data_IF_768902452606
#
_entry.id   IF_768902452606
#
_cell.length_a   1.000
_cell.length_b   1.000
_cell.length_c   1.000
_cell.angle_alpha   90.00
_cell.angle_beta   90.00
_cell.angle_gamma   90.00
#
_symmetry.space_group_name_H-M   'P 1'
#
loop_
_entity.id
_entity.type
_entity.pdbx_description
1 polymer ?
#
# COMPACT_ATOMS: atom_id res chain seq x y z
N UNK A 1 -27.69 47.99 61.90
CA UNK A 1 -28.19 47.49 61.35
C UNK A 1 -27.90 46.58 59.94
N UNK A 2 -27.64 45.50 60.15
CA UNK A 2 -27.64 44.00 59.58
C UNK A 2 -28.54 44.30 58.47
N UNK A 3 -27.92 44.01 57.14
CA UNK A 3 -29.39 43.67 55.97
C UNK A 3 -28.49 42.41 55.35
N UNK A 4 -28.87 40.93 55.06
CA UNK A 4 -27.92 39.89 55.44
C UNK A 4 -27.98 39.88 53.29
N UNK A 5 -27.00 39.45 52.99
CA UNK A 5 -26.36 38.96 51.50
C UNK A 5 -26.66 38.08 51.10
N UNK A 6 -27.62 38.01 50.31
CA UNK A 6 -28.26 36.47 49.59
C UNK A 6 -27.15 36.12 48.38
N UNK A 7 -27.45 34.96 49.00
CA UNK A 7 -26.61 33.53 48.28
C UNK A 7 -26.99 33.27 46.85
N UNK A 8 -26.61 33.68 45.62
CA UNK A 8 -26.94 33.28 44.49
C UNK A 8 -26.06 32.54 44.23
N UNK A 9 -26.60 30.81 44.23
CA UNK A 9 -25.81 29.99 43.78
C UNK A 9 -26.66 29.38 42.70
N UNK A 10 -25.36 29.60 41.90
CA UNK A 10 -25.33 27.74 40.83
C UNK A 10 -26.74 27.71 40.55
N UNK A 11 -26.94 27.60 39.34
CA UNK A 11 -27.82 27.02 38.16
C UNK A 11 -26.77 26.97 37.06
N UNK A 12 -25.93 25.68 37.05
CA UNK A 12 -25.06 25.36 35.58
C UNK A 12 -24.66 23.98 35.62
N UNK A 13 -25.26 23.10 36.40
CA UNK A 13 -24.69 21.71 35.94
C UNK A 13 -25.49 20.71 35.76
N UNK A 14 -26.17 20.29 34.20
CA UNK A 14 -27.16 19.62 34.42
C UNK A 14 -26.83 19.08 33.12
N UNK A 15 -25.82 18.39 32.52
CA UNK A 15 -24.76 18.03 31.34
C UNK A 15 -24.69 16.21 32.13
N UNK A 16 -26.09 15.83 31.50
CA UNK A 16 -26.52 14.59 31.31
C UNK A 16 -25.29 13.64 32.29
N UNK A 17 -25.73 13.56 33.38
CA UNK A 17 -25.12 12.29 34.05
C UNK A 17 -26.29 11.30 33.63
N UNK A 18 -25.20 10.24 33.04
CA UNK A 18 -26.28 8.83 32.02
C UNK A 18 -26.15 7.99 33.40
N UNK A 19 -26.26 8.32 34.53
CA UNK A 19 -26.50 7.30 35.70
C UNK A 19 -24.91 6.07 35.39
N UNK A 20 -24.38 6.19 34.72
CA UNK A 20 -23.20 4.96 34.56
C UNK A 20 -22.08 5.75 35.35
N UNK A 21 -21.37 4.45 36.29
CA UNK A 21 -20.26 4.70 36.76
C UNK A 21 -19.08 5.17 35.62
N UNK A 22 -17.87 5.71 35.74
CA UNK A 22 -16.60 5.61 35.46
C UNK A 22 -16.23 4.26 34.19
N UNK A 23 -16.28 3.34 35.52
CA UNK A 23 -15.86 1.86 35.03
C UNK A 23 -16.63 1.31 34.04
N UNK A 24 -18.04 1.48 34.17
CA UNK A 24 -18.87 1.40 32.99
C UNK A 24 -18.78 1.59 31.81
N UNK A 25 -18.65 3.43 31.86
CA UNK A 25 -18.50 3.84 30.94
C UNK A 25 -17.17 3.27 29.84
N UNK A 26 -16.28 3.34 30.56
CA UNK A 26 -14.94 2.78 30.09
C UNK A 26 -15.28 1.03 29.22
N UNK A 27 -15.90 0.32 30.07
CA UNK A 27 -16.26 -0.59 29.01
C UNK A 27 -17.13 -0.50 28.07
N UNK A 28 -18.03 -0.19 28.32
CA UNK A 28 -19.07 0.40 26.74
C UNK A 28 -18.43 1.27 25.77
N UNK A 29 -16.97 2.16 26.26
CA UNK A 29 -16.58 2.94 25.16
C UNK A 29 -15.82 1.63 25.05
N UNK A 30 -15.23 0.85 24.73
CA UNK A 30 -13.85 0.00 24.31
C UNK A 30 -14.40 -0.90 23.95
N UNK A 31 -16.01 -1.54 24.31
CA UNK A 31 -16.54 -2.67 23.93
C UNK A 31 -17.44 -1.86 22.42
N UNK A 32 -17.97 -0.76 22.45
CA UNK A 32 -17.88 -0.19 20.79
C UNK A 32 -17.10 -0.09 19.95
N UNK A 33 -16.17 0.70 20.43
CA UNK A 33 -14.88 0.65 19.53
C UNK A 33 -14.23 -0.77 18.77
N UNK A 34 -14.48 -1.66 19.54
CA UNK A 34 -14.37 -3.32 19.10
C UNK A 34 -15.28 -3.44 17.76
N UNK A 35 -16.52 -3.01 18.41
CA UNK A 35 -17.63 -3.21 17.20
C UNK A 35 -17.56 -2.09 15.69
N UNK A 36 -16.58 -1.22 16.13
CA UNK A 36 -16.63 -0.12 15.37
C UNK A 36 -15.42 -0.61 14.26
N UNK A 37 -14.67 -1.09 14.74
CA UNK A 37 -13.29 -1.65 14.41
C UNK A 37 -13.73 -2.86 12.99
N UNK A 38 -14.62 -4.04 13.52
CA UNK A 38 -15.32 -4.88 12.63
C UNK A 38 -16.36 -4.68 11.96
N UNK A 39 -17.09 -3.74 11.63
CA UNK A 39 -17.66 -2.80 11.11
C UNK A 39 -16.93 -2.01 9.98
N UNK A 40 -15.93 -1.75 10.30
CA UNK A 40 -14.40 -0.91 9.84
C UNK A 40 -14.36 -1.97 8.50
N UNK A 41 -14.06 -3.18 8.99
CA UNK A 41 -13.55 -4.27 8.20
C UNK A 41 -14.72 -4.71 7.50
N UNK A 42 -15.77 -4.80 7.93
CA UNK A 42 -16.65 -5.65 6.68
C UNK A 42 -16.83 -4.50 5.66
N UNK A 43 -16.82 -3.24 6.05
CA UNK A 43 -17.00 -1.95 5.19
C UNK A 43 -15.57 -2.36 3.95
N UNK A 44 -14.64 -2.32 4.38
CA UNK A 44 -13.12 -2.58 3.62
C UNK A 44 -13.53 -3.31 2.50
N UNK A 45 -14.29 -4.94 3.23
CA UNK A 45 -14.60 -6.15 2.33
C UNK A 45 -15.40 -5.77 1.46
N UNK A 46 -16.70 -5.21 1.39
CA UNK A 46 -17.68 -4.46 0.35
C UNK A 46 -16.88 -3.31 -0.42
N UNK A 47 -15.93 -2.90 0.06
CA UNK A 47 -15.26 -1.63 -1.03
C UNK A 47 -14.41 -2.82 -2.26
N UNK A 48 -13.69 -3.46 -1.39
CA UNK A 48 -12.62 -4.29 -2.03
C UNK A 48 -13.42 -4.96 -3.14
N UNK A 49 -14.72 -5.85 -2.99
CA UNK A 49 -15.61 -6.46 -3.79
C UNK A 49 -16.45 -5.73 -4.76
N UNK A 50 -16.73 -3.87 -4.47
CA UNK A 50 -17.33 -3.25 -5.37
C UNK A 50 -16.39 -2.80 -6.33
N UNK A 51 -14.86 -2.52 -6.09
CA UNK A 51 -14.19 -1.99 -6.72
C UNK A 51 -13.72 -3.28 -7.90
N UNK A 52 -13.27 -4.34 -7.61
CA UNK A 52 -13.06 -5.28 -8.19
C UNK A 52 -14.27 -6.04 -9.27
N UNK A 53 -15.32 -5.66 -8.69
CA UNK A 53 -16.21 -5.73 -10.14
C UNK A 53 -16.43 -4.75 -11.12
N UNK A 54 -15.80 -3.62 -10.63
CA UNK A 54 -15.93 -1.86 -11.51
C UNK A 54 -17.56 -2.17 -10.92
N UNK A 55 -18.15 -1.80 -9.90
CA UNK A 55 -19.55 -1.51 -9.74
C UNK A 55 -19.71 0.18 -9.57
N UNK A 56 -18.48 1.10 -9.58
CA UNK A 56 -18.66 2.30 -9.86
C UNK A 56 -18.80 3.06 -11.00
N UNK A 57 -18.53 1.88 -12.25
CA UNK A 57 -18.22 2.18 -13.56
C UNK A 57 -19.64 2.50 -14.67
N UNK A 58 -20.34 3.31 -13.74
CA UNK A 58 -21.99 3.56 -14.45
C UNK A 58 -21.95 4.64 -14.93
N UNK A 59 -20.82 5.64 -15.65
CA UNK A 59 -20.44 6.71 -16.23
C UNK A 59 -20.78 7.85 -15.48
N UNK A 60 -21.00 8.19 -14.21
CA UNK A 60 -21.02 9.16 -13.39
C UNK A 60 -20.16 9.35 -12.58
N UNK A 61 -19.19 7.91 -12.31
CA UNK A 61 -17.84 8.04 -11.66
C UNK A 61 -16.72 7.35 -12.00
N UNK A 62 -15.66 8.36 -11.90
CA UNK A 62 -14.34 7.80 -12.46
C UNK A 62 -13.57 7.06 -11.85
N UNK A 63 -14.19 6.44 -10.66
CA UNK A 63 -13.38 5.69 -9.79
C UNK A 63 -14.28 4.72 -8.25
N UNK A 64 -13.83 3.87 -8.10
CA UNK A 64 -14.33 3.72 -6.63
C UNK A 64 -14.24 4.99 -5.63
N UNK A 65 -13.18 5.31 -5.45
CA UNK A 65 -13.21 6.89 -4.21
C UNK A 65 -13.63 7.71 -4.98
N UNK A 66 -13.97 7.91 -6.04
CA UNK A 66 -14.97 9.11 -6.33
C UNK A 66 -16.59 8.62 -6.03
N UNK A 67 -16.81 7.30 -6.28
CA UNK A 67 -18.20 7.31 -5.70
C UNK A 67 -18.34 6.63 -4.21
N UNK A 68 -17.07 6.19 -3.50
CA UNK A 68 -17.45 6.69 -2.49
C UNK A 68 -17.30 7.87 -1.45
N UNK A 69 -16.57 9.20 -2.21
CA UNK A 69 -16.90 10.33 -1.65
C UNK A 69 -18.17 11.03 -2.17
N UNK A 70 -18.63 10.65 -3.16
CA UNK A 70 -20.25 10.90 -3.72
C UNK A 70 -21.53 10.82 -2.86
N UNK A 71 -21.28 9.04 -2.56
CA UNK A 71 -22.26 8.36 -2.59
C UNK A 71 -22.18 8.36 -0.89
N UNK A 72 -21.11 8.04 -0.15
CA UNK A 72 -20.61 7.79 1.58
C UNK A 72 -20.08 8.97 2.28
N UNK A 73 -20.03 10.10 1.00
CA UNK A 73 -19.85 11.65 1.99
C UNK A 73 -18.24 11.59 2.43
N UNK A 74 -17.41 10.94 1.94
CA UNK A 74 -16.26 10.82 2.28
C UNK A 74 -15.46 11.94 1.38
N UNK A 75 -14.47 12.41 2.14
CA UNK A 75 -13.63 13.22 1.47
C UNK A 75 -12.99 12.47 0.52
N UNK A 76 -12.47 12.81 -0.70
CA UNK A 76 -12.00 11.79 -1.52
C UNK A 76 -10.75 11.31 -1.04
N UNK A 77 -9.30 12.13 -0.34
CA UNK A 77 -8.12 12.00 0.07
C UNK A 77 -8.39 10.39 0.53
N UNK A 78 -9.68 10.56 1.95
CA UNK A 78 -10.13 9.49 2.89
C UNK A 78 -10.48 8.35 1.84
N UNK A 79 -11.27 8.84 1.05
CA UNK A 79 -12.00 7.61 0.24
C UNK A 79 -10.76 6.59 -1.08
N UNK A 80 -9.68 7.27 -0.91
CA UNK A 80 -8.49 6.53 -1.51
C UNK A 80 -7.79 5.84 -1.18
N UNK A 81 -7.72 6.44 0.42
CA UNK A 81 -6.94 5.59 1.62
C UNK A 81 -8.09 4.11 1.77
N UNK A 82 -9.42 4.44 1.65
CA UNK A 82 -10.11 3.36 1.97
C UNK A 82 -10.07 2.20 1.25
N UNK A 83 -10.17 2.60 -0.19
CA UNK A 83 -9.96 2.07 -1.31
C UNK A 83 -8.67 0.97 -1.42
N UNK A 84 -7.30 1.85 -1.22
CA UNK A 84 -6.10 1.28 -1.06
C UNK A 84 -6.21 -0.06 0.10
N UNK A 85 -6.41 0.62 1.50
CA UNK A 85 -6.36 -0.67 2.32
C UNK A 85 -7.27 -1.85 1.78
N UNK A 86 -8.04 -1.72 1.37
CA UNK A 86 -9.29 -2.67 0.98
C UNK A 86 -8.67 -3.39 0.00
N UNK A 87 -8.22 -3.36 -0.76
CA UNK A 87 -7.20 -3.43 -1.76
C UNK A 87 -5.90 -4.49 -1.24
N UNK A 88 -5.53 -3.71 -0.31
CA UNK A 88 -4.33 -4.69 0.40
C UNK A 88 -4.85 -5.72 1.45
N UNK A 89 -5.93 -5.09 1.67
CA UNK A 89 -6.27 -6.96 2.93
C UNK A 89 -6.50 -8.03 2.38
N UNK A 90 -6.67 -7.74 1.25
CA UNK A 90 -7.14 -9.04 0.39
C UNK A 90 -5.66 -10.12 0.33
N UNK A 91 -4.38 -9.43 0.52
CA UNK A 91 -3.36 -10.59 0.77
C UNK A 91 -3.10 -10.35 1.68
N UNK A 92 -3.79 -10.16 2.64
CA UNK A 92 -3.32 -9.71 4.40
C UNK A 92 -4.41 -10.20 5.19
N UNK A 93 -4.47 -11.57 5.37
CA UNK A 93 -5.37 -12.67 5.56
C UNK A 93 -5.23 -12.41 7.47
N UNK A 94 -4.29 -12.15 8.25
CA UNK A 94 -4.03 -11.81 9.60
C UNK A 94 -4.63 -10.64 10.21
N UNK A 95 -3.88 -9.94 9.17
CA UNK A 95 -4.85 -8.63 9.53
C UNK A 95 -6.14 -8.05 9.50
N UNK A 96 -6.55 -8.81 8.33
CA UNK A 96 -7.85 -9.13 8.11
C UNK A 96 -8.63 -9.79 9.20
N UNK A 97 -8.57 -10.87 9.76
CA UNK A 97 -9.15 -11.32 10.71
C UNK A 97 -8.84 -10.53 12.01
N UNK A 98 -7.79 -10.14 12.42
CA UNK A 98 -7.61 -9.10 13.55
C UNK A 98 -9.11 -8.07 13.64
N UNK A 99 -8.83 -7.47 12.22
CA UNK A 99 -9.71 -6.36 12.69
C UNK A 99 -11.26 -6.80 12.58
N UNK A 100 -11.56 -8.36 11.96
CA UNK A 100 -12.96 -8.54 11.97
C UNK A 100 -13.83 -8.85 13.39
N UNK A 101 -12.30 -9.34 14.14
CA UNK A 101 -12.35 -9.55 15.58
C UNK A 101 -12.23 -8.51 16.42
N UNK A 102 -12.22 -6.91 15.94
CA UNK A 102 -12.41 -5.94 16.24
C UNK A 102 -11.48 -5.40 16.93
N UNK A 103 -10.17 -6.02 17.27
CA UNK A 103 -8.59 -6.15 17.97
C UNK A 103 -7.98 -4.95 17.43
N UNK A 104 -8.03 -4.50 15.70
CA UNK A 104 -7.12 -3.74 15.22
C UNK A 104 -7.80 -2.88 14.27
N UNK A 105 -7.45 -1.23 14.82
CA UNK A 105 -8.46 -0.40 14.44
C UNK A 105 -8.13 0.01 12.41
N UNK A 106 -8.96 0.58 12.17
CA UNK A 106 -8.41 1.14 11.09
C UNK A 106 -7.17 1.98 11.20
N UNK A 107 -6.86 2.63 11.97
CA UNK A 107 -5.85 3.84 11.63
C UNK A 107 -4.84 2.76 11.58
N UNK A 108 -4.29 1.57 12.65
CA UNK A 108 -3.85 1.00 12.78
C UNK A 108 -3.38 -0.03 11.17
N UNK A 109 -4.47 -0.42 11.16
CA UNK A 109 -4.60 -1.43 9.62
C UNK A 109 -3.66 -0.51 8.15
N UNK A 110 -4.46 0.51 8.01
CA UNK A 110 -3.81 2.02 7.70
C UNK A 110 -2.49 2.10 7.39
N UNK A 111 -1.88 1.97 8.00
CA UNK A 111 -0.44 2.26 8.66
C UNK A 111 0.51 0.91 8.22
N UNK A 112 -0.04 -0.45 8.56
CA UNK A 112 0.23 -1.57 8.68
C UNK A 112 0.61 -1.81 7.15
N UNK A 113 -0.76 -1.80 6.15
CA UNK A 113 -0.69 -2.12 4.87
C UNK A 113 -0.10 -1.18 3.74
N UNK A 114 0.74 -0.45 3.92
CA UNK A 114 1.94 0.72 3.28
C UNK A 114 3.21 -0.15 3.27
N UNK A 115 3.50 -1.65 4.09
CA UNK A 115 4.93 -1.78 4.75
C UNK A 115 4.35 -3.67 4.34
N UNK A 116 3.15 -3.73 4.90
CA UNK A 116 3.02 -5.83 5.23
C UNK A 116 3.11 -6.34 3.86
N UNK A 117 3.40 -7.14 3.94
CA UNK A 117 3.60 -8.27 3.07
C UNK A 117 3.57 -9.51 3.81
N UNK A 118 2.65 -10.76 2.93
CA UNK A 118 2.32 -12.08 3.68
C UNK A 118 3.61 -12.42 4.56
N UNK A 119 4.78 -12.08 3.98
CA UNK A 119 6.08 -12.58 4.43
C UNK A 119 5.96 -12.19 5.99
N UNK A 120 5.61 -10.82 6.14
CA UNK A 120 6.06 -10.13 7.60
C UNK A 120 4.92 -9.31 8.10
N UNK A 121 3.71 -10.19 7.86
CA UNK A 121 2.75 -9.78 8.73
C UNK A 121 2.50 -10.16 10.12
N UNK A 122 2.91 -11.34 10.38
CA UNK A 122 2.91 -11.43 11.25
C UNK A 122 3.58 -10.95 12.70
N UNK A 123 5.22 -10.37 12.38
CA UNK A 123 5.93 -9.54 12.90
C UNK A 123 4.63 -7.87 13.21
N UNK A 124 4.69 -7.42 11.97
CA UNK A 124 3.90 -6.31 11.94
C UNK A 124 2.35 -6.20 13.19
N UNK A 125 1.70 -7.10 12.45
CA UNK A 125 0.27 -7.18 13.29
C UNK A 125 0.57 -7.39 14.98
N UNK A 126 1.64 -8.32 14.94
CA UNK A 126 2.01 -8.35 16.87
C UNK A 126 2.77 -6.79 17.37
N UNK A 127 3.13 -6.17 17.02
CA UNK A 127 3.40 -4.68 17.07
C UNK A 127 2.24 -3.90 17.02
N UNK A 128 1.18 -4.29 16.49
CA UNK A 128 0.77 -3.29 16.28
C UNK A 128 -0.95 -4.01 17.43
N UNK A 129 -0.72 -5.05 17.80
CA UNK A 129 -1.94 -5.66 19.15
C UNK A 129 -1.48 -4.99 19.85
N UNK A 130 -0.14 -4.92 20.63
CA UNK A 130 0.76 -4.79 21.98
C UNK A 130 0.81 -3.03 21.46
N UNK A 131 0.74 -2.33 21.03
CA UNK A 131 1.32 -1.18 20.64
C UNK A 131 0.16 0.35 19.99
N UNK A 132 0.49 1.43 20.42
CA UNK A 132 -0.40 2.18 20.39
C UNK A 132 -0.52 2.67 18.56
N UNK A 133 -1.45 3.27 17.74
CA UNK A 133 -1.04 3.56 16.53
C UNK A 133 0.06 4.50 15.86
N UNK A 134 0.61 5.31 16.97
CA UNK A 134 1.87 6.16 17.15
C UNK A 134 2.85 5.20 16.98
N UNK A 135 2.79 4.27 17.56
CA UNK A 135 4.18 3.11 17.27
C UNK A 135 4.38 2.65 16.14
N UNK A 136 3.16 2.33 16.05
CA UNK A 136 2.70 1.60 14.20
C UNK A 136 3.05 2.57 13.66
N UNK A 137 2.95 3.73 13.23
CA UNK A 137 3.23 4.70 12.62
C UNK A 137 4.82 5.01 12.47
N UNK A 138 5.41 4.91 13.19
CA UNK A 138 6.72 5.09 13.66
C UNK A 138 7.70 3.84 13.28
N UNK A 139 7.17 2.66 13.60
CA UNK A 139 7.66 1.63 12.72
C UNK A 139 7.51 1.85 10.98
N UNK A 140 6.46 1.61 10.80
CA UNK A 140 6.03 1.82 9.32
C UNK A 140 6.90 2.70 8.49
N UNK A 141 7.11 3.72 9.16
CA UNK A 141 8.29 5.21 8.83
C UNK A 141 9.55 4.53 8.90
N UNK A 142 10.28 4.15 9.86
CA UNK A 142 11.55 3.09 9.60
C UNK A 142 11.71 2.24 8.80
N UNK A 143 10.87 1.52 8.28
CA UNK A 143 10.56 0.34 7.63
C UNK A 143 11.05 0.88 5.91
N UNK A 144 10.03 1.52 6.16
CA UNK A 144 10.15 2.19 4.77
C UNK A 144 11.54 3.00 4.17
N UNK A 145 12.09 3.24 5.32
CA UNK A 145 13.50 4.09 5.19
C UNK A 145 14.49 3.33 4.92
N UNK A 146 14.35 2.05 5.22
CA UNK A 146 15.57 0.59 5.15
C UNK A 146 14.94 0.48 3.65
N UNK A 147 13.73 0.40 3.44
CA UNK A 147 13.62 -0.16 2.23
C UNK A 147 14.11 1.22 0.70
N UNK A 148 13.81 2.06 1.09
CA UNK A 148 14.22 2.91 0.01
C UNK A 148 15.93 3.06 0.12
N UNK A 149 16.40 2.65 1.51
CA UNK A 149 18.29 2.65 1.08
C UNK A 149 18.64 1.40 0.79
N UNK A 150 18.17 0.14 0.99
CA UNK A 150 18.54 -0.65 0.20
C UNK A 150 18.02 -1.05 -1.82
N UNK A 151 16.69 -0.54 -1.59
CA UNK A 151 16.64 -0.06 -3.22
C UNK A 151 17.75 0.92 -4.05
N UNK A 152 18.17 1.83 -3.25
CA UNK A 152 19.39 3.24 -3.87
C UNK A 152 20.80 2.19 -3.48
N UNK A 153 20.66 1.89 -2.74
CA UNK A 153 21.99 0.90 -2.97
C UNK A 153 22.12 -0.38 -4.11
N UNK A 154 21.00 -1.20 -4.42
CA UNK A 154 20.45 -1.88 -5.52
C UNK A 154 20.69 -1.23 -6.48
N UNK A 155 20.25 0.10 -6.97
CA UNK A 155 20.44 0.57 -8.36
C UNK A 155 21.92 1.11 -8.49
N UNK A 156 22.54 1.52 -7.46
CA UNK A 156 23.82 1.81 -7.48
C UNK A 156 25.09 0.75 -7.69
N UNK A 157 25.07 -0.38 -6.76
CA UNK A 157 25.21 -1.75 -7.49
C UNK A 157 25.45 -1.69 -9.08
N UNK A 158 23.82 -2.12 -9.55
CA UNK A 158 23.57 -2.55 -10.72
C UNK A 158 24.15 -1.23 -11.77
N UNK A 159 24.02 -0.01 -11.51
CA UNK A 159 24.62 1.39 -12.12
C UNK A 159 26.47 0.80 -12.39
N UNK A 160 27.08 0.52 -11.29
CA UNK A 160 28.34 -0.06 -10.57
C UNK A 160 28.99 -0.78 -11.77
N UNK A 161 28.24 -1.90 -12.12
CA UNK A 161 28.07 -3.04 -12.45
C UNK A 161 28.07 -3.30 -14.30
N UNK A 162 27.50 -1.79 -14.69
CA UNK A 162 27.49 -1.66 -15.93
C UNK A 162 28.89 -2.37 -16.43
N UNK A 163 28.79 -3.19 -17.66
CA UNK A 163 29.56 -3.71 -18.87
C UNK A 163 29.97 -3.70 -20.32
N UNK A 164 30.61 -3.21 -20.88
CA UNK A 164 30.57 -3.71 -21.77
C UNK A 164 31.80 -3.94 -22.43
N UNK A 165 32.01 -5.53 -23.06
CA UNK A 165 33.28 -6.41 -23.83
C UNK A 165 32.87 -6.84 -25.10
N UNK A 166 33.52 -6.87 -26.01
CA UNK A 166 33.75 -7.34 -27.27
C UNK A 166 34.54 -8.10 -27.66
N UNK A 167 34.81 -8.82 -28.12
CA UNK A 167 35.83 -9.66 -29.19
C UNK A 167 35.67 -10.23 -30.71
N UNK A 168 36.22 -10.83 -31.41
CA UNK A 168 36.17 -11.43 -32.33
C UNK A 168 36.07 -13.20 -32.04
N UNK A 169 35.59 -13.49 -32.35
CA UNK A 169 35.70 -15.26 -32.55
C UNK A 169 36.18 -15.49 -33.57
N UNK A 170 36.62 -17.05 -34.12
CA UNK A 170 37.74 -17.62 -34.47
C UNK A 170 36.79 -17.95 -35.67
N UNK A 171 36.03 -17.44 -36.02
CA UNK A 171 34.98 -17.16 -37.29
C UNK A 171 34.85 -15.64 -38.09
N UNK A 172 35.38 -14.66 -36.87
CA UNK A 172 35.56 -13.62 -37.61
C UNK A 172 34.47 -12.68 -37.14
N UNK A 173 33.59 -13.60 -36.06
CA UNK A 173 32.15 -13.17 -35.98
C UNK A 173 32.17 -11.96 -34.91
N UNK A 174 31.54 -11.04 -34.70
CA UNK A 174 31.24 -10.10 -33.56
C UNK A 174 30.63 -10.03 -32.53
N UNK A 175 31.50 -10.76 -31.19
CA UNK A 175 30.54 -11.31 -29.67
C UNK A 175 30.65 -9.58 -29.14
N UNK A 176 29.32 -9.44 -28.69
CA UNK A 176 29.25 -8.24 -27.97
C UNK A 176 28.70 -8.73 -26.59
N UNK A 177 29.00 -8.88 -25.20
CA UNK A 177 28.39 -8.86 -24.17
C UNK A 177 28.03 -7.26 -23.73
N UNK A 178 26.88 -7.22 -23.02
CA UNK A 178 26.31 -5.91 -22.63
C UNK A 178 25.64 -5.94 -21.47
N UNK A 179 26.03 -5.62 -20.13
CA UNK A 179 25.35 -5.40 -18.72
C UNK A 179 24.82 -4.52 -18.33
N UNK A 180 23.65 -4.07 -18.30
CA UNK A 180 22.91 -2.43 -18.16
C UNK A 180 22.00 -2.82 -16.80
N UNK A 181 21.18 -1.68 -16.51
CA UNK A 181 20.04 -1.51 -15.40
C UNK A 181 18.84 -2.01 -16.26
N UNK A 182 18.00 -2.66 -15.75
CA UNK A 182 16.83 -2.87 -16.31
C UNK A 182 16.21 -1.90 -16.92
N UNK A 183 16.60 -0.60 -16.97
CA UNK A 183 15.64 0.12 -17.59
C UNK A 183 16.41 0.85 -18.92
N UNK A 184 18.05 0.72 -18.57
CA UNK A 184 18.69 1.13 -19.95
C UNK A 184 18.52 -0.45 -20.63
N UNK A 185 18.69 -1.26 -20.30
CA UNK A 185 18.51 -2.33 -20.71
C UNK A 185 17.31 -2.72 -21.85
N UNK A 186 16.34 -2.18 -21.13
CA UNK A 186 15.02 -1.81 -22.07
C UNK A 186 14.82 -0.89 -23.03
N UNK A 187 15.73 0.13 -23.22
CA UNK A 187 15.74 1.34 -23.70
C UNK A 187 16.74 0.88 -25.31
N UNK A 188 17.69 -0.21 -24.91
CA UNK A 188 18.76 -0.89 -25.73
C UNK A 188 17.91 -1.83 -26.53
N UNK A 189 17.31 -2.65 -25.93
CA UNK A 189 16.43 -3.84 -26.73
C UNK A 189 15.31 -3.07 -28.05
N UNK A 190 14.60 -1.90 -27.37
CA UNK A 190 14.01 -0.76 -28.11
C UNK A 190 14.59 -0.49 -29.28
N UNK A 191 15.76 0.29 -29.00
CA UNK A 191 16.51 0.78 -29.80
C UNK A 191 17.17 -0.26 -31.18
N UNK A 192 17.72 -1.29 -30.63
CA UNK A 192 17.71 -2.45 -31.70
C UNK A 192 16.90 -3.12 -32.41
N UNK A 193 15.36 -2.79 -31.81
CA UNK A 193 14.15 -3.81 -32.22
C UNK A 193 14.06 -2.77 -33.48
N UNK A 194 14.16 -1.21 -33.35
CA UNK A 194 13.90 -0.10 -34.05
C UNK A 194 14.76 -0.12 -35.06
N UNK A 195 15.94 -0.44 -35.09
CA UNK A 195 17.06 -0.96 -35.96
C UNK A 195 17.16 -1.91 -37.19
N UNK A 196 16.82 -2.87 -36.54
CA UNK A 196 17.08 -3.98 -36.99
C UNK A 196 15.50 -3.91 -38.83
N UNK A 197 15.25 -3.59 -38.65
CA UNK A 197 14.74 -3.25 -40.36
C UNK A 197 15.27 -2.23 -41.02
N UNK A 198 16.07 -1.66 -40.69
CA UNK A 198 16.97 -0.40 -41.55
C UNK A 198 18.05 -1.41 -41.98
N UNK A 199 18.62 -2.56 -41.56
CA UNK A 199 19.41 -3.05 -41.56
C UNK A 199 19.37 -3.86 -42.86
N UNK A 200 20.65 -3.68 -44.31
CA UNK A 200 20.00 -4.62 -45.60
C UNK A 200 20.91 -5.83 -45.62
N UNK A 201 19.95 -6.85 -45.55
CA UNK A 201 20.63 -8.34 -44.92
C UNK A 201 20.33 -8.93 -46.61
N UNK A 202 21.44 -9.77 -46.53
CA UNK A 202 21.41 -10.78 -47.79
C UNK A 202 20.16 -11.49 -47.75
N UNK A 203 19.60 -11.82 -49.21
CA UNK A 203 18.61 -12.68 -49.05
C UNK A 203 18.25 -13.55 -48.83
N UNK A 204 19.37 -14.54 -48.12
CA UNK A 204 19.81 -15.92 -47.66
C UNK A 204 19.59 -15.60 -46.21
N UNK A 205 19.57 -14.59 -45.58
CA UNK A 205 19.31 -14.49 -43.92
C UNK A 205 18.35 -14.10 -43.26
N UNK A 206 16.92 -13.60 -44.21
CA UNK A 206 15.97 -13.22 -44.01
C UNK A 206 15.37 -13.82 -42.62
N UNK A 207 15.68 -15.24 -42.27
CA UNK A 207 14.63 -16.33 -41.64
C UNK A 207 15.17 -16.42 -40.64
N UNK A 208 16.71 -16.36 -40.47
CA UNK A 208 17.56 -16.16 -39.51
C UNK A 208 18.03 -15.42 -38.36
N UNK A 209 17.13 -14.22 -38.06
CA UNK A 209 17.30 -13.59 -36.84
C UNK A 209 16.07 -13.06 -35.92
N UNK A 210 16.29 -14.63 -35.08
CA UNK A 210 15.75 -14.53 -33.94
C UNK A 210 16.38 -14.27 -32.92
N UNK A 211 16.02 -13.15 -32.13
CA UNK A 211 16.01 -12.67 -30.73
C UNK A 211 15.48 -13.65 -29.73
N UNK A 212 16.37 -14.46 -29.78
CA UNK A 212 15.99 -15.61 -28.16
C UNK A 212 16.27 -14.80 -26.62
N UNK A 213 15.33 -14.60 -26.17
CA UNK A 213 15.53 -14.45 -24.46
C UNK A 213 15.34 -15.57 -23.95
N UNK A 214 16.84 -15.89 -23.99
CA UNK A 214 17.69 -16.98 -22.47
C UNK A 214 16.84 -16.01 -21.43
N UNK A 215 15.98 -16.73 -20.69
CA UNK A 215 15.73 -16.96 -18.92
C UNK A 215 16.54 -17.70 -18.20
N UNK A 216 17.92 -17.21 -18.06
CA UNK A 216 18.62 -17.96 -17.16
C UNK A 216 17.92 -17.77 -15.83
N UNK A 217 16.77 -18.87 -15.28
CA UNK A 217 16.46 -18.95 -14.01
C UNK A 217 18.15 -19.46 -13.16
N UNK A 218 17.65 -18.91 -11.82
CA UNK A 218 19.01 -19.10 -11.10
C UNK A 218 19.02 -20.75 -10.17
#
# INVERSE_FOLDING_TARGET
QDAPRDATQSAGQDATDSGLSIRELEAQITELAGHLNAANHRWLVLIGEFDRRNGWSDGATQSCAHWLSWKCGLDLGAAREKVRVARAIESLPKISVAMSNGQLSYSKARALTRVATPAIEDVLLNVALNGTTHHVETLVRQFRRVQEVEELSREQRQYSQRRLTYFHDDDGSLVVKLQLTAESGALFLKAIEAALPEIPLPDDCKDSLHVSAETSTP
#
